data_IF_144436267780
#
_entry.id   IF_144436267780
#
_cell.length_a   1.000
_cell.length_b   1.000
_cell.length_c   1.000
_cell.angle_alpha   90.00
_cell.angle_beta   90.00
_cell.angle_gamma   90.00
#
_symmetry.space_group_name_H-M   'P 1'
#
loop_
_entity.id
_entity.type
_entity.pdbx_description
1 polymer ?
#
# COMPACT_ATOMS: atom_id res chain seq x y z
N UNK A 1 0.26 -15.06 33.70
CA UNK A 1 0.81 -15.27 32.59
C UNK A 1 1.67 -14.42 31.64
N UNK A 2 2.72 -15.42 31.37
CA UNK A 2 3.58 -15.03 30.85
C UNK A 2 3.95 -13.70 29.68
N UNK A 3 4.22 -12.44 29.57
CA UNK A 3 4.32 -11.48 29.00
C UNK A 3 4.65 -11.85 27.83
N UNK A 4 4.25 -12.24 26.53
CA UNK A 4 4.67 -12.25 25.14
C UNK A 4 6.44 -11.46 24.91
N UNK A 5 7.38 -12.25 24.24
CA UNK A 5 8.58 -11.74 24.24
C UNK A 5 9.04 -9.91 23.91
N UNK A 6 9.28 -8.81 24.04
CA UNK A 6 9.84 -8.26 23.72
C UNK A 6 10.59 -7.79 22.41
N UNK A 7 10.62 -6.99 21.47
CA UNK A 7 11.37 -6.88 20.31
C UNK A 7 12.85 -7.05 20.56
N UNK A 8 13.34 -6.75 21.48
CA UNK A 8 14.67 -7.03 21.61
C UNK A 8 15.43 -8.55 21.79
N UNK A 9 14.23 -9.16 22.11
CA UNK A 9 14.50 -11.14 22.11
C UNK A 9 14.31 -11.30 20.57
N UNK A 10 13.54 -10.72 19.74
CA UNK A 10 13.67 -10.99 18.00
C UNK A 10 14.78 -10.41 17.38
N UNK A 11 15.39 -9.24 18.16
CA UNK A 11 16.82 -8.69 17.24
C UNK A 11 17.90 -9.76 17.21
N UNK A 12 18.15 -10.56 18.47
CA UNK A 12 18.74 -11.36 18.68
C UNK A 12 19.49 -12.38 17.93
N UNK A 13 17.94 -12.33 17.10
CA UNK A 13 18.50 -13.92 15.70
C UNK A 13 17.63 -12.72 14.46
N UNK A 14 17.16 -11.83 14.29
CA UNK A 14 16.83 -11.42 13.27
C UNK A 14 17.32 -9.83 13.22
N UNK A 15 18.46 -9.53 13.60
CA UNK A 15 19.39 -8.69 13.59
C UNK A 15 19.12 -7.24 12.49
N UNK A 16 19.35 -7.95 11.36
CA UNK A 16 19.09 -7.24 9.74
C UNK A 16 17.45 -6.37 9.76
N UNK A 17 16.50 -7.04 10.15
CA UNK A 17 14.94 -7.08 9.96
C UNK A 17 14.75 -5.97 11.09
N UNK A 18 15.08 -6.34 12.37
CA UNK A 18 15.16 -5.01 13.54
C UNK A 18 15.96 -3.76 12.93
N UNK A 19 17.02 -3.42 12.39
CA UNK A 19 18.19 -2.43 11.93
C UNK A 19 16.82 -1.33 10.74
N UNK A 20 16.14 -2.46 9.86
CA UNK A 20 15.46 -1.92 8.66
C UNK A 20 14.29 -1.38 9.21
N UNK A 21 13.45 -2.13 10.13
CA UNK A 21 12.37 -1.94 10.88
C UNK A 21 12.06 -0.61 11.61
N UNK A 22 13.32 -0.40 12.87
CA UNK A 22 13.62 0.92 12.88
C UNK A 22 14.00 2.02 12.64
N UNK A 23 13.88 2.09 11.41
CA UNK A 23 13.88 3.17 10.01
C UNK A 23 12.34 3.20 9.62
N UNK A 24 11.34 2.63 10.45
CA UNK A 24 10.28 2.84 9.43
C UNK A 24 9.21 3.85 10.31
N UNK A 25 8.28 4.37 10.06
CA UNK A 25 7.03 5.15 10.59
C UNK A 25 6.64 3.98 11.88
N UNK A 26 6.50 2.73 11.53
CA UNK A 26 5.94 2.08 12.68
C UNK A 26 6.57 1.73 13.55
N UNK A 27 7.96 1.80 13.84
CA UNK A 27 8.93 1.80 15.24
C UNK A 27 9.11 2.59 16.00
N UNK A 28 8.36 3.78 15.75
CA UNK A 28 7.84 5.07 16.51
C UNK A 28 7.45 4.80 17.80
N UNK A 29 8.16 4.37 18.92
CA UNK A 29 7.63 4.10 20.01
C UNK A 29 7.11 5.38 20.85
N UNK A 30 7.23 6.63 20.22
CA UNK A 30 6.65 7.42 20.82
C UNK A 30 5.51 7.94 20.18
N UNK A 31 5.06 7.37 19.30
CA UNK A 31 3.30 7.31 18.97
C UNK A 31 2.62 6.03 19.07
N UNK A 32 1.88 6.32 20.31
CA UNK A 32 1.14 5.45 20.67
C UNK A 32 0.06 4.43 19.84
N UNK A 33 0.23 4.94 18.49
CA UNK A 33 -0.83 4.42 18.19
C UNK A 33 0.02 3.47 16.82
N UNK A 34 1.36 3.56 16.92
CA UNK A 34 2.16 2.46 16.04
C UNK A 34 2.73 1.23 16.75
N UNK A 35 2.67 0.15 16.04
CA UNK A 35 3.13 -0.72 16.67
C UNK A 35 3.98 -1.30 17.63
N UNK A 36 5.10 -0.46 17.30
CA UNK A 36 6.11 0.08 18.87
C UNK A 36 5.62 -0.02 19.73
N UNK A 37 4.44 1.01 20.03
CA UNK A 37 3.92 1.50 21.47
C UNK A 37 3.20 0.35 21.90
N UNK A 38 2.32 -0.50 21.34
CA UNK A 38 1.74 -1.52 21.43
C UNK A 38 1.37 -3.11 21.84
N UNK A 39 3.55 -3.14 21.36
CA UNK A 39 3.96 -4.77 21.09
C UNK A 39 5.14 -4.96 20.59
N UNK A 40 5.59 -3.72 19.65
CA UNK A 40 6.90 -4.34 18.76
C UNK A 40 6.28 -5.20 17.75
N UNK A 41 7.27 -5.92 17.17
CA UNK A 41 7.00 -6.80 16.51
C UNK A 41 5.87 -8.40 16.63
N UNK A 42 5.60 -8.66 17.73
CA UNK A 42 4.30 -8.72 17.75
C UNK A 42 2.72 -8.86 17.52
N UNK A 43 2.77 -7.89 17.33
CA UNK A 43 1.35 -6.85 16.75
C UNK A 43 1.11 -7.54 15.32
N UNK A 44 2.14 -7.55 14.66
CA UNK A 44 1.92 -8.21 13.19
C UNK A 44 2.27 -9.44 13.12
N UNK A 45 3.50 -9.61 13.98
CA UNK A 45 3.97 -11.63 14.15
C UNK A 45 3.19 -12.25 14.69
N UNK A 46 1.93 -11.99 15.73
CA UNK A 46 1.87 -12.86 16.91
C UNK A 46 2.61 -13.25 17.82
N UNK A 47 1.96 -13.75 18.86
CA UNK A 47 2.89 -14.27 20.25
C UNK A 47 4.29 -15.20 19.69
N UNK A 48 4.95 -14.58 19.49
CA UNK A 48 6.57 -14.96 19.33
C UNK A 48 6.72 -16.29 20.60
N UNK A 49 5.89 -16.24 21.59
CA UNK A 49 6.94 -17.09 22.66
C UNK A 49 6.93 -18.46 22.69
N UNK A 50 6.28 -19.30 21.52
CA UNK A 50 6.65 -21.22 21.69
C UNK A 50 7.84 -20.71 19.73
N UNK A 51 7.75 -19.78 19.53
CA UNK A 51 9.06 -19.52 18.61
C UNK A 51 10.26 -20.01 18.93
N UNK A 52 10.12 -18.51 20.20
CA UNK A 52 11.34 -18.50 20.42
C UNK A 52 11.96 -19.96 21.61
N UNK A 53 11.02 -20.29 22.13
CA UNK A 53 11.24 -21.45 22.74
C UNK A 53 11.57 -22.77 21.67
N UNK A 54 11.34 -22.79 20.82
CA UNK A 54 11.62 -23.78 19.55
C UNK A 54 12.93 -23.57 19.01
N UNK A 55 13.68 -22.07 19.52
CA UNK A 55 15.14 -21.89 19.26
C UNK A 55 14.70 -21.43 17.71
N UNK A 56 13.55 -20.54 16.99
CA UNK A 56 13.17 -20.38 15.53
C UNK A 56 12.74 -21.00 15.09
N UNK A 57 13.02 -21.02 13.72
CA UNK A 57 12.72 -21.53 12.09
C UNK A 57 11.67 -21.10 11.56
N UNK A 58 11.67 -21.54 10.14
CA UNK A 58 10.41 -20.90 9.33
C UNK A 58 8.94 -21.83 10.07
N UNK A 59 8.00 -20.82 10.22
CA UNK A 59 7.02 -21.54 10.19
C UNK A 59 6.63 -22.45 12.12
N UNK A 60 7.78 -22.13 12.52
CA UNK A 60 7.95 -22.65 14.37
C UNK A 60 7.26 -21.61 14.91
N UNK A 61 6.27 -22.44 16.05
CA UNK A 61 5.99 -21.93 17.46
C UNK A 61 4.65 -20.75 16.70
N UNK A 62 4.07 -21.09 15.77
CA UNK A 62 2.86 -20.48 15.25
C UNK A 62 3.03 -18.66 15.30
N UNK A 63 4.31 -18.09 14.85
CA UNK A 63 4.60 -16.82 14.40
C UNK A 63 3.56 -16.33 12.96
N UNK A 64 3.59 -15.50 12.90
CA UNK A 64 2.61 -15.03 11.69
C UNK A 64 3.60 -14.31 10.57
N UNK A 65 3.68 -14.69 9.24
CA UNK A 65 4.74 -14.03 8.36
C UNK A 65 3.73 -13.15 7.21
N UNK A 66 3.47 -12.12 7.50
CA UNK A 66 2.73 -11.08 6.14
C UNK A 66 3.00 -11.38 4.93
N UNK A 67 4.74 -11.43 4.48
CA UNK A 67 5.31 -11.62 3.38
C UNK A 67 5.23 -13.17 3.50
N UNK A 68 4.93 -14.46 4.32
CA UNK A 68 4.67 -16.05 3.35
C UNK A 68 4.26 -16.27 1.89
N UNK A 69 4.63 -16.53 1.17
CA UNK A 69 3.75 -16.71 -0.33
C UNK A 69 2.42 -18.48 0.52
N UNK A 70 2.72 -19.02 1.49
CA UNK A 70 1.63 -19.80 1.73
C UNK A 70 0.55 -19.31 2.86
N UNK A 71 0.85 -17.81 3.20
CA UNK A 71 -0.42 -17.36 3.62
C UNK A 71 -1.25 -16.70 3.04
N UNK A 72 -3.26 -17.00 3.49
CA UNK A 72 -3.60 -16.13 2.44
C UNK A 72 -3.71 -14.63 2.64
N UNK A 73 -4.29 -14.23 1.91
CA UNK A 73 -4.51 -12.43 1.59
C UNK A 73 -4.91 -11.75 2.40
N UNK A 74 -6.27 -12.50 2.55
CA UNK A 74 -7.19 -12.12 3.59
C UNK A 74 -6.92 -11.95 4.89
N UNK A 75 -6.04 -13.15 4.87
CA UNK A 75 -4.97 -13.39 6.60
C UNK A 75 -4.03 -12.34 6.82
N UNK A 76 -3.19 -12.04 5.35
CA UNK A 76 -1.99 -10.96 5.79
C UNK A 76 -2.61 -9.19 5.67
N UNK A 77 -3.64 -9.50 4.88
CA UNK A 77 -4.25 -7.51 4.88
C UNK A 77 -5.26 -7.79 6.19
N UNK A 78 -5.44 -8.40 7.13
CA UNK A 78 -6.33 -8.38 7.99
C UNK A 78 -5.68 -7.96 9.29
N UNK A 79 -4.12 -8.53 9.35
CA UNK A 79 -3.18 -7.24 10.10
C UNK A 79 -3.16 -6.08 10.06
N UNK A 80 -2.91 -6.26 8.91
CA UNK A 80 -2.98 -4.29 8.33
C UNK A 80 -4.09 -3.63 8.65
N UNK A 81 -5.14 -4.34 8.72
CA UNK A 81 -6.61 -3.57 8.60
C UNK A 81 -7.32 -3.63 9.89
N UNK A 82 -6.39 -4.02 11.00
CA UNK A 82 -6.88 -3.79 12.50
C UNK A 82 -6.58 -2.22 12.95
N UNK A 83 -5.54 -1.79 12.25
CA UNK A 83 -5.11 -0.20 12.32
C UNK A 83 -5.73 0.66 10.81
N UNK A 84 -5.09 0.03 9.81
CA UNK A 84 -5.68 0.70 8.76
C UNK A 84 -6.93 1.10 7.74
N UNK A 85 -7.87 0.24 8.39
CA UNK A 85 -9.49 0.57 7.60
C UNK A 85 -10.06 1.70 7.27
N UNK A 86 -9.47 2.97 7.90
CA UNK A 86 -9.89 4.17 7.28
C UNK A 86 -9.05 5.03 5.99
N UNK A 87 -10.12 6.13 5.95
CA UNK A 87 -9.60 6.75 5.14
C UNK A 87 -9.23 6.23 3.48
N UNK A 88 -8.36 5.76 3.02
CA UNK A 88 -7.64 5.79 1.78
C UNK A 88 -8.54 4.09 1.19
N UNK A 89 -8.42 3.56 2.64
CA UNK A 89 -8.78 2.47 2.30
C UNK A 89 -10.36 1.86 3.00
N UNK A 90 -11.00 2.61 2.54
CA UNK A 90 -12.42 2.47 3.39
C UNK A 90 -13.45 1.71 2.12
N UNK A 91 -12.91 1.51 0.86
CA UNK A 91 -12.98 0.81 0.27
C UNK A 91 -12.61 -0.35 -0.49
N UNK A 92 -11.23 -1.01 0.64
CA UNK A 92 -10.60 -1.82 0.39
C UNK A 92 -11.24 -3.21 -0.14
N UNK A 93 -12.16 -3.61 0.95
CA UNK A 93 -12.99 -5.32 0.47
C UNK A 93 -13.29 -4.77 -0.81
N UNK A 94 -13.57 -4.18 -1.50
CA UNK A 94 -14.92 -3.91 -2.82
C UNK A 94 -14.00 -3.51 -3.45
N UNK A 95 -12.66 -3.38 -3.80
CA UNK A 95 -11.15 -2.72 -4.40
C UNK A 95 -11.28 -3.91 -5.58
N UNK A 96 -10.91 -3.83 -6.69
CA UNK A 96 -10.37 -4.81 -7.37
C UNK A 96 -8.75 -5.81 -6.71
N UNK A 97 -8.01 -5.05 -6.29
CA UNK A 97 -6.75 -5.56 -5.65
C UNK A 97 -7.55 -6.54 -4.36
N UNK A 98 -8.19 -6.02 -3.84
CA UNK A 98 -8.76 -6.91 -2.93
C UNK A 98 -9.26 -8.33 -3.08
N UNK A 99 -10.02 -7.96 -4.03
CA UNK A 99 -11.30 -9.45 -5.11
C UNK A 99 -10.62 -10.11 -5.70
N UNK A 100 -9.14 -9.58 -6.23
CA UNK A 100 -7.75 -10.14 -7.06
C UNK A 100 -6.74 -10.86 -5.90
N UNK A 101 -7.24 -11.27 -4.89
CA UNK A 101 -6.08 -11.74 -3.56
C UNK A 101 -5.06 -11.38 -3.61
N UNK A 102 -4.92 -9.67 -3.71
CA UNK A 102 -3.67 -8.92 -3.83
C UNK A 102 -3.48 -8.51 -2.21
N UNK A 103 -1.88 -8.95 -1.41
CA UNK A 103 -1.93 -8.40 -0.34
C UNK A 103 -1.11 -7.12 -0.19
N UNK A 104 -1.30 -6.58 1.08
CA UNK A 104 -0.90 -5.00 1.21
C UNK A 104 0.44 -4.87 1.26
N UNK A 105 1.84 -6.26 1.33
CA UNK A 105 3.07 -6.60 1.47
C UNK A 105 3.59 -7.00 -0.33
N UNK A 106 2.76 -7.26 -0.90
CA UNK A 106 2.58 -7.19 -2.53
C UNK A 106 3.33 -5.78 -3.08
N UNK A 107 2.80 -4.99 -2.32
CA UNK A 107 3.28 -3.34 -3.12
C UNK A 107 3.95 -2.45 -1.52
N UNK A 108 3.63 -2.89 -0.70
CA UNK A 108 4.74 -1.91 0.83
C UNK A 108 5.43 -2.90 1.11
N UNK A 109 6.24 -2.43 1.61
CA UNK A 109 7.61 -3.11 2.32
C UNK A 109 7.90 -2.52 3.84
N UNK A 110 7.28 -3.10 4.93
CA UNK A 110 7.56 -2.81 6.14
C UNK A 110 9.05 -2.94 7.07
N UNK A 111 9.87 -3.99 6.77
CA UNK A 111 10.69 -4.19 7.04
C UNK A 111 12.09 -3.74 6.10
N UNK A 112 11.51 -2.22 5.15
CA UNK A 112 12.85 -1.28 4.89
C UNK A 112 12.41 0.45 5.15
N UNK A 113 13.39 0.61 4.77
CA UNK A 113 13.71 2.43 5.42
C UNK A 113 12.41 3.40 4.02
N UNK A 114 12.70 2.71 3.08
CA UNK A 114 12.48 3.10 2.42
C UNK A 114 11.28 2.48 1.57
N UNK A 115 9.72 2.48 1.21
CA UNK A 115 8.92 2.05 0.57
C UNK A 115 8.87 2.51 -0.76
N UNK A 116 9.22 1.54 -1.51
CA UNK A 116 9.16 2.19 -3.32
C UNK A 116 7.99 2.75 -3.63
N UNK A 117 6.61 1.84 -3.03
CA UNK A 117 5.14 2.42 -3.68
C UNK A 117 5.42 3.48 -2.84
N UNK A 118 5.94 4.36 -2.34
CA UNK A 118 5.04 5.47 -1.38
C UNK A 118 6.25 6.78 -2.31
N UNK A 119 7.35 6.14 -3.12
CA UNK A 119 8.13 7.65 -3.55
C UNK A 119 7.33 7.33 -5.24
N UNK A 120 7.49 8.81 -5.09
CA UNK A 120 6.97 9.20 -6.78
C UNK A 120 7.56 8.39 -8.19
N UNK A 121 8.84 8.10 -7.90
CA UNK A 121 9.81 7.94 -8.77
C UNK A 121 9.43 6.70 -9.00
N UNK A 122 9.88 6.00 -8.39
CA UNK A 122 9.60 4.22 -8.08
C UNK A 122 8.28 3.54 -7.85
N UNK A 123 7.55 4.51 -7.90
CA UNK A 123 5.57 3.43 -7.55
C UNK A 123 5.21 3.38 -9.01
N UNK A 124 5.73 3.91 -9.95
CA UNK A 124 5.47 3.08 -11.02
C UNK A 124 5.61 1.83 -11.44
N UNK A 125 7.25 1.61 -11.23
CA UNK A 125 7.92 0.15 -11.44
C UNK A 125 7.14 -0.72 -10.65
N UNK A 126 6.77 -0.58 -9.40
CA UNK A 126 5.81 -1.25 -8.77
C UNK A 126 4.50 -2.20 -9.19
N UNK A 127 3.88 -0.83 -9.67
CA UNK A 127 2.98 -1.02 -10.20
C UNK A 127 2.67 -1.96 -11.81
N UNK A 128 3.83 -1.52 -12.69
CA UNK A 128 3.86 -2.15 -13.59
C UNK A 128 4.42 -3.60 -13.64
N UNK A 129 4.67 -4.07 -12.40
CA UNK A 129 5.48 -5.85 -12.09
C UNK A 129 4.05 -6.41 -12.54
N UNK A 130 2.58 -6.17 -12.80
CA UNK A 130 1.43 -6.45 -13.28
C UNK A 130 1.27 -5.81 -14.11
N UNK A 131 1.08 -4.25 -14.22
CA UNK A 131 -0.04 -3.15 -15.11
C UNK A 131 1.11 -3.21 -16.41
N UNK A 132 1.29 -4.38 -17.15
CA UNK A 132 2.15 -4.26 -18.33
C UNK A 132 1.99 -3.34 -19.40
N UNK A 133 0.50 -3.32 -19.78
CA UNK A 133 0.17 -1.92 -21.08
C UNK A 133 0.03 -1.03 -20.47
N UNK A 134 0.08 -0.37 -19.31
CA UNK A 134 0.19 0.93 -18.41
C UNK A 134 1.58 0.98 -19.01
N UNK A 135 2.77 0.31 -18.64
CA UNK A 135 4.35 0.28 -19.34
C UNK A 135 4.23 0.91 -20.02
N UNK A 136 3.88 -0.52 -21.29
CA UNK A 136 3.85 0.40 -22.68
C UNK A 136 3.04 1.96 -23.02
N UNK A 137 1.69 1.72 -22.76
CA UNK A 137 0.93 3.17 -22.88
C UNK A 137 1.75 4.43 -22.14
N UNK A 138 2.62 4.05 -21.19
CA UNK A 138 3.21 5.57 -20.71
C UNK A 138 4.63 5.66 -21.46
N UNK A 139 4.94 4.64 -22.51
CA UNK A 139 5.92 4.80 -22.86
C UNK A 139 6.19 5.81 -24.25
N UNK A 140 4.88 6.08 -24.34
CA UNK A 140 4.65 6.64 -25.62
C UNK A 140 4.76 8.25 -25.63
N UNK A 141 4.46 8.87 -26.86
CA UNK A 141 5.15 10.09 -26.83
C UNK A 141 4.24 11.05 -26.37
N UNK A 142 3.02 10.92 -26.52
CA UNK A 142 1.74 11.57 -25.75
C UNK A 142 1.40 11.25 -24.56
N UNK A 143 1.94 11.27 -23.41
CA UNK A 143 1.43 10.65 -22.66
C UNK A 143 1.35 11.70 -20.86
N UNK A 144 1.27 11.52 -20.20
CA UNK A 144 1.55 12.06 -18.31
C UNK A 144 2.75 11.65 -18.47
N UNK A 145 3.46 12.79 -17.54
CA UNK A 145 5.26 12.58 -17.46
C UNK A 145 5.24 11.54 -15.92
N UNK A 146 5.15 10.41 -16.25
CA UNK A 146 4.82 9.21 -14.82
C UNK A 146 6.54 8.47 -15.07
N UNK A 147 7.19 8.28 -16.21
CA UNK A 147 8.42 8.31 -16.00
C UNK A 147 9.31 9.09 -15.53
N UNK A 148 8.72 10.70 -15.68
CA UNK A 148 9.83 11.82 -15.15
C UNK A 148 9.54 12.07 -13.50
N UNK A 149 8.61 10.84 -12.88
CA UNK A 149 8.13 11.38 -11.65
C UNK A 149 7.32 12.86 -11.20
N UNK A 150 6.93 13.59 -12.09
CA UNK A 150 5.84 14.65 -11.87
C UNK A 150 4.48 14.56 -11.89
N UNK A 151 3.70 13.07 -12.17
CA UNK A 151 2.89 12.48 -11.62
C UNK A 151 2.60 11.14 -11.64
N UNK A 152 2.18 10.70 -10.88
CA UNK A 152 2.09 9.61 -10.63
C UNK A 152 0.51 8.36 -10.49
N UNK A 153 0.95 7.17 -10.67
CA UNK A 153 -0.57 6.46 -10.93
C UNK A 153 -1.15 7.06 -9.58
N UNK A 154 -1.03 6.67 -8.54
CA UNK A 154 -1.77 7.25 -7.03
C UNK A 154 -2.11 8.76 -7.26
N UNK A 155 -1.95 9.61 -8.04
CA UNK A 155 -2.54 10.98 -8.63
C UNK A 155 -3.96 10.89 -8.90
N UNK A 156 -4.32 9.76 -9.32
CA UNK A 156 -5.44 9.10 -10.32
C UNK A 156 -6.15 8.51 -9.97
N UNK A 157 -5.08 7.60 -9.46
CA UNK A 157 -6.21 6.02 -9.09
C UNK A 157 -5.60 5.90 -7.26
N UNK A 158 -6.85 5.18 -6.44
CA UNK A 158 -6.87 4.69 -5.56
C UNK A 158 -5.99 3.41 -5.57
N UNK A 159 -4.85 2.77 -5.69
CA UNK A 159 -4.98 1.36 -5.41
C UNK A 159 -5.76 0.44 -4.21
N UNK A 160 -6.37 1.27 -3.01
CA UNK A 160 -7.02 0.48 -2.09
C UNK A 160 -8.31 0.82 -2.32
N UNK A 161 -9.24 1.00 -3.36
CA UNK A 161 -10.27 1.24 -3.40
C UNK A 161 -11.10 2.70 -3.64
N UNK A 162 -11.82 2.70 -4.60
CA UNK A 162 -12.24 3.97 -4.96
C UNK A 162 -14.15 3.82 -5.28
N UNK A 163 -14.67 4.90 -4.75
CA UNK A 163 -16.72 4.61 -5.96
C UNK A 163 -16.09 4.88 -7.28
N UNK A 164 -15.15 6.40 -7.76
CA UNK A 164 -14.81 6.39 -8.62
C UNK A 164 -14.41 5.14 -10.04
N UNK A 165 -14.73 5.54 -11.00
CA UNK A 165 -14.71 4.56 -12.40
C UNK A 165 -13.08 4.17 -12.23
N UNK A 166 -13.11 2.97 -12.22
CA UNK A 166 -11.73 1.79 -12.49
C UNK A 166 -10.88 2.80 -10.65
N UNK A 167 -11.59 2.98 -10.40
CA UNK A 167 -10.52 2.86 -8.53
C UNK A 167 -10.30 4.68 -9.03
N UNK A 168 -10.60 5.70 -9.79
CA UNK A 168 -10.33 7.04 -9.66
C UNK A 168 -10.53 7.32 -8.58
N UNK A 169 -9.86 8.84 -7.91
CA UNK A 169 -9.68 9.25 -7.06
C UNK A 169 -10.81 10.30 -6.28
N UNK A 170 -11.68 10.39 -7.87
CA UNK A 170 -12.83 11.47 -7.62
C UNK A 170 -13.96 10.64 -8.38
N UNK A 171 -15.13 11.01 -8.45
CA UNK A 171 -16.25 10.08 -8.30
C UNK A 171 -16.46 10.17 -10.20
N UNK A 172 -15.73 11.05 -10.77
CA UNK A 172 -15.82 11.04 -11.98
C UNK A 172 -14.54 11.04 -13.22
N UNK A 173 -14.34 11.05 -14.60
CA UNK A 173 -13.17 10.71 -14.99
C UNK A 173 -13.06 12.48 -14.88
N UNK A 174 -13.69 13.54 -15.45
CA UNK A 174 -13.84 14.84 -15.50
C UNK A 174 -13.50 15.30 -14.62
N UNK A 175 -13.97 15.00 -13.07
CA UNK A 175 -13.36 15.92 -11.96
C UNK A 175 -12.40 15.50 -11.33
N UNK A 176 -11.67 13.84 -12.10
CA UNK A 176 -10.08 13.36 -11.47
C UNK A 176 -9.15 14.39 -12.32
N UNK A 177 -9.76 14.86 -13.82
CA UNK A 177 -8.84 15.56 -14.88
C UNK A 177 -8.79 16.84 -14.13
N UNK A 178 -9.84 17.10 -13.73
CA UNK A 178 -9.83 18.92 -13.15
C UNK A 178 -8.88 19.20 -11.64
N UNK A 179 -8.62 18.25 -11.52
CA UNK A 179 -7.85 18.37 -10.02
C UNK A 179 -6.76 19.27 -10.44
N UNK A 180 -6.10 18.94 -11.91
CA UNK A 180 -4.65 19.71 -12.29
C UNK A 180 -5.10 20.31 -13.76
N UNK A 181 -6.36 20.14 -14.44
CA UNK A 181 -6.71 20.81 -15.54
C UNK A 181 -7.90 21.83 -15.48
N UNK A 182 -7.68 22.80 -14.45
CA UNK A 182 -8.58 23.22 -13.41
C UNK A 182 -9.42 23.76 -15.04
N UNK A 183 -8.49 24.74 -15.42
CA UNK A 183 -8.66 25.18 -16.81
C UNK A 183 -9.72 24.91 -18.02
N UNK A 184 -9.94 23.46 -17.58
CA UNK A 184 -11.04 22.87 -18.55
C UNK A 184 -12.17 22.38 -17.46
N UNK A 185 -12.26 23.18 -16.82
CA UNK A 185 -13.80 22.78 -16.42
C UNK A 185 -14.87 23.17 -16.43
N UNK A 186 -15.06 24.67 -16.91
CA UNK A 186 -16.05 25.03 -17.22
C UNK A 186 -16.46 25.77 -16.11
N UNK A 187 -17.98 26.34 -15.85
CA UNK A 187 -19.02 26.46 -17.36
C UNK A 187 -18.38 27.20 -18.34
N UNK A 188 -18.05 26.84 -19.30
CA UNK A 188 -17.57 27.71 -20.79
C UNK A 188 -19.21 28.28 -21.66
N UNK A 189 -18.81 29.37 -22.23
CA UNK A 189 -20.24 29.67 -22.98
C UNK A 189 -20.61 28.56 -24.29
N UNK A 190 -19.64 28.03 -25.24
CA UNK A 190 -19.55 27.11 -25.86
C UNK A 190 -18.71 26.31 -25.79
N UNK A 191 -19.53 25.14 -25.31
CA UNK A 191 -18.51 23.51 -24.69
C UNK A 191 -19.34 22.67 -26.22
N UNK A 192 -17.63 22.06 -26.08
CA UNK A 192 -17.60 20.83 -26.91
C UNK A 192 -18.26 19.48 -26.04
N UNK A 193 -19.19 19.45 -26.73
CA UNK A 193 -20.25 18.26 -25.96
C UNK A 193 -19.81 16.78 -25.53
N UNK A 194 -18.77 15.97 -26.17
CA UNK A 194 -17.55 14.67 -25.89
C UNK A 194 -17.08 15.48 -24.76
N UNK A 195 -16.03 16.82 -24.64
CA UNK A 195 -15.70 16.77 -23.37
C UNK A 195 -16.38 16.76 -22.03
N UNK A 196 -17.75 17.51 -21.98
CA UNK A 196 -18.43 17.72 -21.07
C UNK A 196 -18.72 16.44 -20.30
N UNK A 197 -19.05 15.24 -21.76
CA UNK A 197 -19.32 13.87 -21.18
C UNK A 197 -18.20 13.13 -20.82
N UNK A 198 -17.45 12.83 -21.38
CA UNK A 198 -15.88 12.30 -20.67
C UNK A 198 -14.84 12.64 -21.27
N UNK A 199 -13.76 13.14 -20.32
CA UNK A 199 -12.35 13.68 -20.91
C UNK A 199 -11.60 12.74 -21.84
N UNK A 200 -11.72 11.34 -21.45
CA UNK A 200 -11.35 10.28 -22.11
C UNK A 200 -11.69 9.52 -23.27
N UNK A 201 -12.65 10.34 -24.67
CA UNK A 201 -12.92 9.55 -25.31
C UNK A 201 -12.48 10.85 -26.34
#
# INVERSE_FOLDING_TARGET
MAQAPGPEVCKLCHEERYASYSLTRHSMKADARTPAAKGGCVTCHGDGTEHVKAGGGRGVGGIKNPGSKTMPSDEKNGICLTCHEGGKRMEWSLSLHATRDTACTSCHQVHNSHDPVRDKVTQSEVCFTCHKEQRAQINRPFRHPIPEGKVVCSDCHNPHGSAGPKLMVRDTVNDTCYQCHTEKRGPFVRNHQPVTEDCSI
#
